data_IF_600944203509
#
_entry.id   IF_600944203509
#
_cell.length_a   1.000
_cell.length_b   1.000
_cell.length_c   1.000
_cell.angle_alpha   90.00
_cell.angle_beta   90.00
_cell.angle_gamma   90.00
#
_symmetry.space_group_name_H-M   'P 1'
#
loop_
_entity.id
_entity.type
_entity.pdbx_description
1 polymer ?
#
# COMPACT_ATOMS: atom_id res chain seq x y z
N UNK A 1 -1.70 40.42 40.86
CA UNK A 1 -0.93 38.99 40.89
C UNK A 1 -1.68 38.10 40.82
N UNK A 2 -1.95 37.55 39.50
CA UNK A 2 -2.78 36.32 38.71
C UNK A 2 -1.80 35.21 39.67
N UNK A 3 -2.45 34.25 40.11
CA UNK A 3 -1.76 32.77 39.75
C UNK A 3 -1.82 32.10 38.87
N UNK A 4 -1.05 31.82 37.84
CA UNK A 4 -1.02 30.51 37.24
C UNK A 4 -0.83 29.46 38.15
N UNK A 5 -2.00 28.24 37.57
CA UNK A 5 -2.37 27.30 38.26
C UNK A 5 -2.24 26.41 37.06
N UNK A 6 -0.94 25.35 37.41
CA UNK A 6 -0.04 24.71 36.64
C UNK A 6 -0.94 23.78 37.14
N UNK A 7 -2.11 22.77 36.50
CA UNK A 7 -2.46 21.66 36.45
C UNK A 7 -1.60 20.61 35.75
N UNK A 8 -0.57 20.02 36.44
CA UNK A 8 -0.14 18.98 35.54
C UNK A 8 -0.84 17.61 36.01
N UNK A 9 -1.90 17.10 34.65
CA UNK A 9 -2.63 16.27 34.82
C UNK A 9 -1.73 15.11 34.12
N UNK A 10 -1.07 14.33 35.50
CA UNK A 10 -0.31 13.21 34.80
C UNK A 10 -1.60 11.72 34.88
N UNK A 11 -2.27 11.59 33.35
CA UNK A 11 -3.00 10.59 33.17
C UNK A 11 -2.04 10.12 31.72
N UNK A 12 -1.87 8.90 32.07
CA UNK A 12 -1.92 8.08 30.75
C UNK A 12 -2.74 8.45 29.70
N UNK A 13 -2.49 9.32 28.79
CA UNK A 13 -2.89 9.67 27.91
C UNK A 13 -2.45 8.84 26.31
N UNK A 14 -3.06 7.63 25.83
CA UNK A 14 -2.79 7.04 24.88
C UNK A 14 -3.02 8.05 23.62
N UNK A 15 -1.97 8.22 23.12
CA UNK A 15 -2.78 9.05 21.45
C UNK A 15 -3.82 8.47 21.06
N UNK A 16 -5.11 8.95 20.71
CA UNK A 16 -5.98 8.40 19.58
C UNK A 16 -5.06 8.90 18.29
N UNK A 17 -4.51 8.74 17.73
CA UNK A 17 -4.03 8.26 15.92
C UNK A 17 -5.76 9.03 15.34
N UNK A 18 -5.07 10.44 14.88
CA UNK A 18 -6.47 10.16 14.09
C UNK A 18 -6.94 12.10 14.32
N UNK A 19 -6.47 12.86 15.20
CA UNK A 19 -7.27 14.05 15.83
C UNK A 19 -6.25 15.10 14.70
N UNK A 20 -7.15 16.45 15.19
CA UNK A 20 -6.70 17.50 14.61
C UNK A 20 -5.56 18.70 15.74
N UNK A 21 -4.38 18.55 15.40
CA UNK A 21 -3.32 19.25 16.41
C UNK A 21 -3.86 20.47 16.27
N UNK A 22 -3.82 21.18 17.70
CA UNK A 22 -3.77 22.54 18.04
C UNK A 22 -2.78 23.13 17.76
N UNK A 23 -2.55 24.63 18.01
CA UNK A 23 -1.00 25.65 17.83
C UNK A 23 -0.36 25.48 18.88
N UNK A 24 -0.59 24.77 20.08
CA UNK A 24 -0.26 25.00 21.19
C UNK A 24 0.15 23.39 21.74
N UNK A 25 -0.03 22.10 21.12
CA UNK A 25 -0.15 21.18 21.15
C UNK A 25 1.49 20.50 21.82
N UNK A 26 1.49 20.21 22.72
CA UNK A 26 3.14 19.88 23.15
C UNK A 26 3.17 18.38 23.61
N UNK A 27 4.15 17.89 22.82
CA UNK A 27 4.36 16.24 22.84
C UNK A 27 5.66 16.31 23.59
N UNK A 28 6.10 14.76 24.18
CA UNK A 28 7.18 14.44 24.73
C UNK A 28 7.81 13.62 23.84
N UNK A 29 9.35 13.97 24.53
CA UNK A 29 10.06 12.90 23.48
C UNK A 29 9.89 11.70 22.90
N UNK A 30 9.45 10.67 23.86
CA UNK A 30 8.45 9.34 23.78
C UNK A 30 7.43 9.41 23.10
N UNK A 31 6.32 10.49 22.68
CA UNK A 31 5.56 10.55 22.11
C UNK A 31 5.39 11.23 20.43
N UNK A 32 6.79 11.36 20.32
CA UNK A 32 7.26 11.70 18.97
C UNK A 32 8.02 10.59 18.23
N UNK A 33 8.34 9.46 18.91
CA UNK A 33 8.47 8.29 18.92
C UNK A 33 10.05 8.15 18.32
N UNK A 34 10.69 7.69 17.18
CA UNK A 34 12.15 7.67 16.27
C UNK A 34 11.35 8.27 14.75
N UNK A 35 11.62 9.45 15.21
CA UNK A 35 10.71 10.22 13.81
C UNK A 35 11.99 10.44 12.63
N UNK A 36 13.39 10.61 13.35
CA UNK A 36 14.35 10.99 12.50
C UNK A 36 14.23 9.21 11.63
N UNK A 37 13.99 7.71 11.78
CA UNK A 37 13.89 6.83 11.28
C UNK A 37 13.09 6.38 10.04
N UNK A 38 12.60 7.41 9.60
CA UNK A 38 11.40 7.26 8.63
C UNK A 38 10.79 6.03 9.10
N UNK A 39 9.68 5.71 9.31
CA UNK A 39 9.09 4.34 9.57
C UNK A 39 9.46 3.22 8.96
N UNK A 40 9.40 2.15 9.56
CA UNK A 40 10.39 0.92 9.14
C UNK A 40 9.88 0.70 7.64
N UNK A 41 10.39 1.50 6.74
CA UNK A 41 10.03 0.84 5.35
C UNK A 41 10.58 -0.47 4.97
N UNK A 42 10.19 -1.62 5.27
CA UNK A 42 10.65 -2.84 4.64
C UNK A 42 10.77 -2.96 3.13
N UNK A 43 11.87 -2.96 2.71
CA UNK A 43 11.78 -3.57 1.45
C UNK A 43 11.79 -4.93 1.00
N UNK A 44 11.08 -5.60 0.93
CA UNK A 44 11.01 -7.26 0.06
C UNK A 44 11.63 -7.14 -1.30
N UNK A 45 12.69 -8.37 -1.18
CA UNK A 45 13.33 -9.22 -1.99
C UNK A 45 12.49 -8.80 -3.52
N UNK A 46 13.30 -8.79 -4.92
CA UNK A 46 12.37 -8.84 -6.23
C UNK A 46 11.92 -10.04 -6.23
N UNK A 47 10.77 -9.97 -6.65
CA UNK A 47 10.26 -12.02 -6.97
C UNK A 47 8.74 -11.98 -7.03
N UNK A 48 8.45 -12.85 -7.05
CA UNK A 48 6.71 -13.19 -6.98
C UNK A 48 6.40 -13.73 -5.39
N UNK A 49 4.75 -12.72 -5.07
CA UNK A 49 4.46 -13.15 -3.99
C UNK A 49 3.26 -13.05 -4.35
N UNK A 50 2.43 -14.39 -3.33
CA UNK A 50 0.89 -14.27 -3.06
C UNK A 50 0.62 -13.09 -2.14
N UNK A 51 -0.41 -12.57 -2.23
CA UNK A 51 -1.09 -11.76 -1.31
C UNK A 51 -2.36 -11.60 -1.01
N UNK A 52 -3.10 -10.94 0.00
CA UNK A 52 -4.40 -10.90 0.53
C UNK A 52 -4.56 -10.01 0.25
N UNK A 53 -5.85 -8.77 -0.09
CA UNK A 53 -6.22 -7.70 -0.03
C UNK A 53 -6.74 -7.65 1.33
N UNK A 54 -6.56 -6.17 1.79
CA UNK A 54 -6.65 -6.24 3.14
C UNK A 54 -7.48 -4.41 3.64
N UNK A 55 -7.33 -3.71 2.42
CA UNK A 55 -8.20 -2.66 2.59
C UNK A 55 -8.46 -1.91 1.15
N UNK A 56 -9.67 -1.29 1.51
CA UNK A 56 -9.21 -0.24 -0.36
C UNK A 56 -9.23 0.94 -0.18
N UNK A 57 -8.44 1.76 0.00
CA UNK A 57 -7.77 3.07 0.32
C UNK A 57 -8.61 4.09 -0.82
N UNK A 58 -9.86 5.01 -0.97
CA UNK A 58 -10.29 5.70 -2.03
C UNK A 58 -9.79 7.06 -1.69
N UNK A 59 -9.42 7.94 -2.53
CA UNK A 59 -9.13 8.99 -2.80
C UNK A 59 -9.50 9.74 -4.24
N UNK A 60 -9.15 10.99 -4.72
CA UNK A 60 -9.43 12.22 -5.11
C UNK A 60 -8.06 11.81 -6.16
N UNK A 61 -7.88 11.72 -7.30
CA UNK A 61 -6.90 12.26 -8.17
C UNK A 61 -7.28 13.68 -8.38
N UNK A 62 -5.88 14.79 -8.48
CA UNK A 62 -5.27 16.13 -8.82
C UNK A 62 -4.95 15.76 -10.01
N UNK A 63 -5.28 16.34 -11.27
CA UNK A 63 -4.34 16.34 -12.12
C UNK A 63 -3.15 17.79 -12.25
N UNK A 64 -2.09 17.16 -12.12
CA UNK A 64 -1.15 18.22 -12.06
C UNK A 64 -0.08 18.20 -13.38
N UNK A 65 -0.61 18.52 -14.48
CA UNK A 65 -0.45 18.89 -15.90
C UNK A 65 0.01 16.97 -16.43
N UNK A 66 -0.59 15.73 -15.72
CA UNK A 66 -0.29 14.63 -16.28
C UNK A 66 -1.01 14.39 -17.56
N UNK A 67 -1.45 13.08 -18.06
CA UNK A 67 -2.73 12.25 -19.01
C UNK A 67 -4.02 11.41 -18.35
N UNK A 68 -3.95 11.88 -17.00
CA UNK A 68 -5.13 11.33 -16.21
C UNK A 68 -5.84 12.93 -15.85
N UNK A 69 -6.63 12.98 -15.95
CA UNK A 69 -7.81 14.32 -15.24
C UNK A 69 -7.83 14.09 -13.91
N UNK A 70 -8.93 15.22 -13.05
CA UNK A 70 -8.98 14.92 -11.99
C UNK A 70 -10.48 14.03 -12.08
N UNK A 71 -9.93 12.76 -11.17
CA UNK A 71 -10.76 11.56 -10.69
C UNK A 71 -11.12 10.81 -9.73
N UNK A 72 -11.56 9.95 -9.87
CA UNK A 72 -11.74 8.58 -8.30
C UNK A 72 -10.39 8.15 -8.29
N UNK A 73 -9.63 7.38 -7.33
CA UNK A 73 -8.62 6.87 -7.69
C UNK A 73 -8.75 5.25 -6.15
N UNK A 74 -8.25 4.39 -6.27
CA UNK A 74 -8.99 3.67 -5.25
C UNK A 74 -7.15 3.09 -5.48
N UNK A 75 -6.69 2.35 -3.99
CA UNK A 75 -5.45 1.76 -3.90
C UNK A 75 -6.16 1.10 -3.41
N UNK A 76 -5.13 -0.62 -3.97
CA UNK A 76 -5.58 -1.94 -2.91
C UNK A 76 -4.81 -1.75 -2.17
N UNK A 77 -4.66 -2.04 -0.58
CA UNK A 77 -3.94 -2.41 0.16
C UNK A 77 -3.50 -4.09 0.14
N UNK A 78 -2.56 -4.23 -0.17
CA UNK A 78 -1.79 -5.84 -0.67
C UNK A 78 -1.13 -6.19 0.43
N UNK A 79 -1.49 -6.85 1.10
CA UNK A 79 -1.11 -7.98 2.25
C UNK A 79 -0.33 -9.14 1.60
N UNK A 80 1.35 -8.90 1.91
CA UNK A 80 2.66 -9.76 1.47
C UNK A 80 3.47 -10.41 2.86
N UNK A 81 3.46 -11.70 3.07
CA UNK A 81 4.89 -11.81 3.78
C UNK A 81 6.10 -11.56 3.64
N UNK A 82 6.64 -11.50 4.02
CA UNK A 82 7.96 -10.98 4.14
C UNK A 82 8.78 -12.57 4.14
N UNK A 83 9.57 -13.01 3.26
CA UNK A 83 10.22 -14.13 2.86
C UNK A 83 11.62 -14.71 4.05
N UNK A 84 12.02 -13.58 4.92
CA UNK A 84 13.38 -13.82 5.58
C UNK A 84 12.64 -14.19 6.93
N UNK A 85 11.44 -13.29 7.52
CA UNK A 85 10.89 -13.27 8.94
C UNK A 85 9.62 -14.13 8.92
N UNK A 86 9.09 -14.36 7.89
CA UNK A 86 7.63 -14.14 7.94
C UNK A 86 6.75 -13.42 8.36
N UNK A 87 7.07 -11.80 8.92
CA UNK A 87 6.35 -10.68 8.86
C UNK A 87 5.16 -10.15 8.04
N UNK A 88 4.47 -9.78 7.99
CA UNK A 88 3.14 -9.06 7.04
C UNK A 88 4.15 -7.67 6.74
N UNK A 89 3.67 -6.93 5.52
CA UNK A 89 4.27 -6.44 4.70
C UNK A 89 2.83 -5.67 3.73
N UNK A 90 2.12 -4.50 4.36
CA UNK A 90 1.18 -4.04 3.45
C UNK A 90 1.65 -2.65 2.56
N UNK A 91 1.63 -3.11 1.28
CA UNK A 91 1.87 -2.17 0.11
C UNK A 91 0.54 -1.70 -0.42
N UNK A 92 0.07 -0.02 -0.85
CA UNK A 92 -0.79 0.43 -1.11
C UNK A 92 -0.23 1.75 -2.04
N UNK A 93 0.82 1.02 -3.15
CA UNK A 93 1.42 2.19 -4.36
C UNK A 93 1.04 1.49 -5.21
N UNK A 94 0.06 0.71 -5.74
CA UNK A 94 -1.25 0.30 -6.95
C UNK A 94 -2.39 1.56 -6.92
N UNK A 95 -1.96 2.35 -7.62
CA UNK A 95 -2.92 3.71 -8.18
C UNK A 95 -3.67 3.18 -8.96
N UNK A 96 -5.03 2.48 -8.70
CA UNK A 96 -6.11 2.63 -9.74
C UNK A 96 -6.84 4.05 -10.50
N UNK A 97 -6.99 4.63 -11.41
CA UNK A 97 -7.52 5.77 -11.87
C UNK A 97 -9.03 5.50 -12.32
N UNK A 98 -10.26 5.94 -11.95
CA UNK A 98 -11.28 5.73 -12.73
C UNK A 98 -11.41 6.79 -13.37
N UNK A 99 -10.18 6.62 -14.52
CA UNK A 99 -10.28 7.09 -15.84
C UNK A 99 -10.40 6.96 -17.28
N UNK A 100 -11.04 7.32 -18.42
CA UNK A 100 -11.29 6.58 -19.43
C UNK A 100 -10.06 6.89 -20.75
N UNK A 101 -9.24 6.26 -20.28
CA UNK A 101 -8.44 5.86 -21.30
C UNK A 101 -7.85 4.12 -21.15
N UNK A 102 -7.02 3.23 -22.21
CA UNK A 102 -6.73 2.65 -22.22
C UNK A 102 -6.01 1.84 -20.92
N UNK A 103 -4.70 2.51 -20.61
CA UNK A 103 -4.33 2.03 -19.64
C UNK A 103 -4.37 2.28 -18.56
N UNK A 104 -5.37 3.12 -18.02
CA UNK A 104 -6.17 3.14 -16.43
C UNK A 104 -7.11 2.22 -17.18
N UNK A 105 -7.82 1.50 -17.96
CA UNK A 105 -8.92 0.14 -17.58
C UNK A 105 -8.02 -0.72 -17.66
N UNK A 106 -6.95 -0.49 -18.32
CA UNK A 106 -5.87 -2.25 -18.61
C UNK A 106 -5.48 -2.36 -16.90
N UNK A 107 -4.82 -1.29 -16.47
CA UNK A 107 -4.81 -1.43 -15.02
C UNK A 107 -6.14 -2.08 -14.08
N UNK A 108 -7.25 -1.43 -14.11
CA UNK A 108 -8.15 -1.59 -13.16
C UNK A 108 -9.35 -3.37 -13.84
N UNK A 109 -8.63 -3.80 -14.87
CA UNK A 109 -8.88 -5.15 -15.34
C UNK A 109 -7.70 -6.04 -14.76
N UNK A 110 -6.54 -5.54 -14.91
CA UNK A 110 -5.63 -6.22 -14.47
C UNK A 110 -5.93 -6.84 -12.83
N UNK A 111 -6.32 -5.81 -11.92
CA UNK A 111 -6.18 -5.88 -10.65
C UNK A 111 -7.73 -6.86 -10.76
N UNK A 112 -8.52 -6.72 -11.04
CA UNK A 112 -9.78 -7.33 -11.20
C UNK A 112 -9.42 -8.76 -11.53
N UNK A 113 -9.04 -9.01 -12.72
CA UNK A 113 -8.23 -10.48 -12.98
C UNK A 113 -7.56 -11.44 -11.97
N UNK A 114 -6.90 -10.55 -11.39
CA UNK A 114 -5.63 -11.39 -10.61
C UNK A 114 -6.62 -11.60 -9.33
N UNK A 115 -7.81 -10.89 -8.16
CA UNK A 115 -8.44 -11.09 -7.70
C UNK A 115 -9.59 -12.14 -8.16
N UNK A 116 -9.73 -12.52 -9.19
CA UNK A 116 -10.76 -13.65 -9.51
C UNK A 116 -12.22 -12.50 -9.61
N UNK A 117 -12.15 -11.46 -9.71
CA UNK A 117 -13.27 -10.97 -10.04
C UNK A 117 -13.51 -10.26 -11.55
N UNK A 118 -12.84 -10.70 -12.20
CA UNK A 118 -13.23 -10.85 -13.25
C UNK A 118 -12.80 -11.51 -14.31
N UNK A 119 -12.91 -11.80 -15.95
CA UNK A 119 -12.04 -13.23 -16.66
C UNK A 119 -11.70 -12.08 -17.79
N UNK A 120 -10.64 -12.56 -18.39
CA UNK A 120 -10.12 -11.52 -19.81
C UNK A 120 -11.10 -12.56 -20.77
N UNK A 121 -11.90 -11.34 -21.49
CA UNK A 121 -12.49 -11.45 -22.26
C UNK A 121 -14.08 -11.20 -22.14
N UNK A 122 -14.75 -11.25 -20.64
CA UNK A 122 -15.70 -10.64 -20.14
C UNK A 122 -15.90 -9.38 -20.29
N UNK A 123 -17.12 -8.49 -19.92
CA UNK A 123 -17.54 -7.35 -19.96
C UNK A 123 -17.20 -7.07 -18.22
N UNK A 124 -16.71 -5.76 -17.97
CA UNK A 124 -16.31 -5.48 -16.59
C UNK A 124 -17.20 -4.86 -15.94
N UNK A 125 -17.62 -4.84 -14.77
CA UNK A 125 -18.28 -3.88 -13.82
C UNK A 125 -17.56 -3.53 -13.02
N UNK A 126 -17.59 -2.23 -12.78
CA UNK A 126 -16.50 -1.90 -11.68
C UNK A 126 -17.47 -1.47 -10.24
N UNK A 127 -17.38 -2.40 -9.46
CA UNK A 127 -17.67 -2.66 -8.01
C UNK A 127 -16.62 -2.42 -6.59
N UNK A 128 -16.33 -1.09 -6.10
CA UNK A 128 -15.34 -0.75 -5.38
C UNK A 128 -16.17 -1.04 -4.01
N UNK A 129 -17.29 -2.03 -3.73
CA UNK A 129 -17.46 -2.20 -2.29
C UNK A 129 -16.57 -2.92 -1.57
N UNK A 130 -16.18 -2.46 -0.63
CA UNK A 130 -14.33 -2.85 0.71
C UNK A 130 -15.20 -4.58 0.56
N UNK A 131 -15.87 -5.19 1.06
CA UNK A 131 -16.32 -6.44 1.12
C UNK A 131 -16.03 -7.96 -0.22
N UNK A 132 -16.11 -6.66 -0.97
CA UNK A 132 -16.29 -7.32 -2.19
C UNK A 132 -14.59 -7.66 -2.60
N UNK A 133 -13.85 -7.25 -2.24
CA UNK A 133 -12.73 -7.15 -1.84
C UNK A 133 -11.73 -7.32 -1.23
N UNK A 134 -12.10 -7.25 0.41
CA UNK A 134 -11.00 -7.71 1.25
C UNK A 134 -11.33 -9.35 1.30
N UNK A 135 -9.90 -10.00 1.61
CA UNK A 135 -9.87 -10.79 2.18
C UNK A 135 -9.73 -11.91 0.54
N UNK A 136 -9.94 -11.24 -0.37
CA UNK A 136 -9.37 -11.53 -2.05
C UNK A 136 -8.09 -11.69 -1.71
N UNK A 137 -7.62 -13.30 -2.64
CA UNK A 137 -5.96 -13.05 -2.53
C UNK A 137 -5.77 -13.45 -3.96
N UNK A 138 -4.30 -12.92 -4.35
CA UNK A 138 -4.01 -13.32 -5.64
C UNK A 138 -2.21 -13.46 -5.80
N UNK A 139 -1.58 -13.27 -7.29
CA UNK A 139 0.05 -13.08 -6.91
C UNK A 139 -0.25 -12.21 -7.50
N UNK A 140 1.34 -11.50 -7.44
CA UNK A 140 2.35 -10.51 -7.39
C UNK A 140 3.51 -10.27 -8.26
N UNK A 141 4.10 -9.22 -8.87
CA UNK A 141 5.94 -9.35 -8.89
C UNK A 141 6.04 -8.14 -8.05
N UNK A 142 6.65 -7.94 -7.42
CA UNK A 142 7.78 -6.99 -7.10
C UNK A 142 8.97 -6.82 -7.91
N UNK A 143 8.88 -5.67 -8.29
CA UNK A 143 10.67 -4.78 -8.14
C UNK A 143 11.14 -3.63 -7.94
N UNK A 144 12.45 -3.79 -7.71
CA UNK A 144 12.70 -2.30 -7.19
C UNK A 144 12.96 -1.48 -8.25
N UNK A 145 12.55 0.13 -7.89
CA UNK A 145 12.71 1.09 -8.64
C UNK A 145 13.83 1.99 -8.26
N UNK A 146 15.02 2.64 -8.47
CA UNK A 146 15.50 3.43 -8.03
C UNK A 146 14.81 5.17 -8.66
N UNK A 147 14.83 6.05 -7.33
CA UNK A 147 14.32 7.63 -7.92
C UNK A 147 16.01 8.19 -7.14
N UNK A 148 15.35 9.45 -7.47
CA UNK A 148 16.38 10.60 -7.10
C UNK A 148 15.41 11.33 -5.60
N UNK A 149 15.88 11.60 -4.65
CA UNK A 149 15.55 12.15 -3.39
C UNK A 149 15.52 13.78 -3.62
N UNK A 150 14.89 14.03 -2.65
CA UNK A 150 15.19 15.66 -3.13
C UNK A 150 15.93 16.40 -2.64
N UNK A 151 16.87 15.70 -1.33
CA UNK A 151 18.51 15.72 -1.19
C UNK A 151 19.26 15.69 -2.23
N UNK A 152 19.07 15.27 -3.22
CA UNK A 152 19.90 14.87 -4.63
C UNK A 152 20.70 13.67 -4.42
N UNK A 153 19.99 12.83 -3.32
CA UNK A 153 20.78 11.48 -2.81
C UNK A 153 19.78 10.08 -3.69
N UNK A 154 20.02 9.02 -3.92
CA UNK A 154 19.16 7.87 -4.25
C UNK A 154 18.43 7.06 -3.41
N UNK A 155 17.40 7.00 -3.82
CA UNK A 155 16.09 6.03 -2.93
C UNK A 155 15.70 4.90 -3.67
N UNK A 156 15.61 3.79 -2.88
CA UNK A 156 15.12 2.73 -3.86
C UNK A 156 13.73 2.07 -3.12
N UNK A 157 12.76 1.98 -3.93
CA UNK A 157 11.61 1.68 -3.61
C UNK A 157 10.75 0.65 -4.44
N UNK A 158 9.95 0.02 -3.73
CA UNK A 158 9.07 -1.39 -3.79
C UNK A 158 8.18 -1.20 -5.08
N UNK A 159 7.97 -1.60 -6.48
CA UNK A 159 6.96 -1.58 -7.16
C UNK A 159 5.91 -2.75 -7.72
N UNK A 160 4.64 -2.63 -7.41
CA UNK A 160 4.56 -3.55 -8.08
C UNK A 160 4.43 -3.51 -9.69
N UNK A 161 5.04 -4.59 -10.58
CA UNK A 161 5.29 -4.89 -11.70
C UNK A 161 4.21 -5.22 -12.29
N UNK A 162 3.94 -6.30 -12.09
CA UNK A 162 2.82 -7.47 -12.36
C UNK A 162 1.74 -8.20 -11.30
N UNK A 163 0.52 -7.88 -11.57
CA UNK A 163 -0.52 -8.95 -11.51
C UNK A 163 -0.48 -10.07 -12.12
N UNK A 164 -0.74 -11.05 -11.80
CA UNK A 164 -0.92 -12.78 -12.23
C UNK A 164 -2.30 -12.44 -12.56
N UNK A 165 -3.47 -13.00 -13.62
CA UNK A 165 -4.71 -13.29 -13.46
C UNK A 165 -4.53 -14.61 -12.66
N UNK A 166 -5.78 -14.71 -11.78
CA UNK A 166 -5.97 -16.19 -11.14
C UNK A 166 -6.49 -17.41 -11.42
N UNK A 167 -6.58 -17.36 -13.02
CA UNK A 167 -6.12 -18.56 -13.66
C UNK A 167 -5.06 -18.86 -13.63
N UNK A 168 -3.82 -18.32 -14.11
CA UNK A 168 -2.60 -18.66 -14.49
C UNK A 168 -1.93 -18.48 -13.13
N UNK A 169 -2.71 -18.91 -11.94
CA UNK A 169 -1.77 -18.66 -10.63
C UNK A 169 -1.59 -20.13 -10.51
N UNK A 170 -0.46 -21.11 -10.71
CA UNK A 170 0.20 -21.98 -10.25
C UNK A 170 0.37 -22.00 -9.17
N UNK A 171 0.23 -22.82 -8.19
CA UNK A 171 0.79 -23.05 -6.61
C UNK A 171 2.16 -22.59 -6.72
N UNK A 172 2.59 -21.97 -5.72
CA UNK A 172 3.83 -21.40 -5.54
C UNK A 172 4.37 -22.84 -5.10
N UNK A 173 5.66 -23.36 -6.56
CA UNK A 173 6.54 -24.00 -6.57
C UNK A 173 7.40 -23.42 -5.16
N UNK A 174 7.26 -23.96 -3.76
CA UNK A 174 8.89 -23.87 -2.82
C UNK A 174 9.77 -24.33 -3.65
N UNK A 175 10.42 -23.54 -4.29
CA UNK A 175 11.77 -23.49 -5.28
C UNK A 175 12.91 -23.51 -4.12
N UNK A 176 12.44 -24.12 -3.12
CA UNK A 176 13.78 -23.96 -1.76
C UNK A 176 14.77 -25.75 -2.33
N UNK A 177 15.76 -25.20 -2.76
CA UNK A 177 16.45 -26.12 -3.66
C UNK A 177 16.46 -27.49 -3.41
N UNK A 178 16.73 -28.44 -4.36
CA UNK A 178 16.75 -29.55 -3.40
C UNK A 178 18.45 -29.66 -3.90
N UNK A 179 19.51 -29.44 -3.14
CA UNK A 179 20.72 -29.77 -2.95
C UNK A 179 20.68 -31.20 -2.70
N UNK A 180 21.00 -31.56 -3.82
CA UNK A 180 21.13 -33.50 -4.39
C UNK A 180 22.62 -33.56 -4.03
N UNK A 181 23.33 -34.29 -2.89
CA UNK A 181 24.42 -34.58 -2.43
C UNK A 181 24.99 -35.34 -3.09
#
# INVERSE_FOLDING_TARGET
MEYYNNNYNNGNNSIQEGGELTDNAVFSADQLGDYDKGGNYVLLPEGDYDFTIVDLKESRHQNVGGKVGNCKQVNPVFRLTNPEDGSAVDISNYNLYMWNSRGCLGMIAQYYDSIGLHKKGDPIHFDWTKDHHIGKTGRLQIKHETYKRRDGGEGTSMKISKLYPKQEQAPAQNSWGSWKK
#
